data_IF_114470292521
#
_entry.id   IF_114470292521
#
_cell.length_a   1.000
_cell.length_b   1.000
_cell.length_c   1.000
_cell.angle_alpha   90.00
_cell.angle_beta   90.00
_cell.angle_gamma   90.00
#
_symmetry.space_group_name_H-M   'P 1'
#
loop_
_entity.id
_entity.type
_entity.pdbx_description
1 polymer ?
#
# COMPACT_ATOMS: atom_id res chain seq x y z
N UNK A 1 137.57 42.87 54.92
CA UNK A 1 138.07 42.48 56.83
C UNK A 1 137.56 41.44 56.93
N UNK A 2 138.21 40.14 57.84
CA UNK A 2 139.21 40.44 58.62
C UNK A 2 138.50 40.86 60.60
N UNK A 3 138.43 39.81 61.29
CA UNK A 3 139.09 39.11 61.37
C UNK A 3 138.17 37.88 62.96
N UNK A 4 138.50 36.49 62.98
CA UNK A 4 138.80 35.88 64.58
C UNK A 4 137.75 35.42 65.26
N UNK A 5 137.55 34.99 66.26
CA UNK A 5 137.93 33.85 66.65
C UNK A 5 137.00 32.91 67.95
N UNK A 6 137.83 32.34 68.78
CA UNK A 6 138.82 31.04 69.03
C UNK A 6 138.27 30.09 70.18
N UNK A 7 139.12 29.26 70.32
CA UNK A 7 139.14 28.22 71.89
C UNK A 7 138.27 26.62 71.36
N UNK A 8 138.21 25.82 72.18
CA UNK A 8 138.24 24.56 71.83
C UNK A 8 138.30 23.14 73.23
N UNK A 9 138.09 22.27 72.73
CA UNK A 9 138.14 21.19 73.04
C UNK A 9 137.84 20.64 74.54
N UNK A 10 137.85 19.11 74.52
CA UNK A 10 137.86 17.60 74.56
C UNK A 10 135.80 17.09 73.94
N UNK A 11 135.64 15.47 74.16
CA UNK A 11 136.81 14.14 73.77
C UNK A 11 135.74 13.32 73.38
N UNK A 12 136.32 12.36 72.81
CA UNK A 12 136.41 11.19 72.66
C UNK A 12 135.48 9.28 71.64
N UNK A 13 135.52 8.74 71.20
CA UNK A 13 134.57 7.58 71.23
C UNK A 13 133.54 7.48 69.68
N UNK A 14 134.23 7.48 68.46
CA UNK A 14 133.72 6.39 67.83
C UNK A 14 132.43 5.68 67.32
N UNK A 15 131.90 5.10 66.19
CA UNK A 15 132.76 4.07 65.46
C UNK A 15 132.41 4.35 63.84
N UNK A 16 133.21 3.73 62.91
CA UNK A 16 133.32 3.94 61.54
C UNK A 16 131.91 2.91 61.05
N UNK A 17 130.90 3.00 59.74
CA UNK A 17 130.41 2.52 59.17
C UNK A 17 129.48 2.74 58.01
N UNK A 18 127.98 3.64 58.31
CA UNK A 18 126.99 4.01 57.67
C UNK A 18 126.84 3.91 56.55
N UNK A 19 127.64 4.75 56.16
CA UNK A 19 127.55 6.11 54.07
C UNK A 19 127.98 4.64 53.27
N UNK A 20 127.92 3.87 52.92
CA UNK A 20 127.75 2.74 51.84
C UNK A 20 126.69 2.29 52.12
N UNK A 21 125.86 1.71 53.15
CA UNK A 21 124.50 1.17 53.57
C UNK A 21 123.46 2.10 53.28
N UNK A 22 123.68 3.36 53.35
CA UNK A 22 122.44 4.42 53.28
C UNK A 22 122.37 4.72 51.72
N UNK A 23 123.21 4.96 50.84
CA UNK A 23 122.96 5.35 49.60
C UNK A 23 122.61 3.97 48.82
N UNK A 24 122.58 2.93 48.92
CA UNK A 24 122.30 1.45 48.64
C UNK A 24 120.26 1.32 48.45
N UNK A 25 120.17 1.45 49.93
CA UNK A 25 118.97 1.95 50.64
C UNK A 25 118.06 2.92 50.02
N UNK A 26 118.75 3.96 50.08
CA UNK A 26 118.33 5.39 49.51
C UNK A 26 117.76 4.74 47.55
N UNK A 27 118.29 4.18 46.90
CA UNK A 27 118.13 3.99 45.51
C UNK A 27 117.45 2.63 45.41
N UNK A 28 116.95 1.91 46.54
CA UNK A 28 115.95 0.80 46.60
C UNK A 28 114.53 1.68 46.98
N UNK A 29 114.54 2.40 47.92
CA UNK A 29 113.76 3.47 48.08
C UNK A 29 112.82 4.42 47.62
N UNK A 30 113.90 4.84 46.63
CA UNK A 30 113.13 5.67 45.43
C UNK A 30 112.53 5.10 44.26
N UNK A 31 112.84 3.50 44.25
CA UNK A 31 112.22 2.71 43.39
C UNK A 31 111.19 2.47 43.76
N UNK A 32 111.16 2.07 45.22
CA UNK A 32 109.76 1.68 45.85
C UNK A 32 108.92 2.78 45.71
N UNK A 33 108.82 3.66 46.25
CA UNK A 33 108.26 4.62 46.53
C UNK A 33 107.37 5.49 45.41
N UNK A 34 108.38 5.47 44.15
CA UNK A 34 107.69 5.96 42.34
C UNK A 34 106.86 4.74 42.47
N UNK A 35 107.34 3.40 42.49
CA UNK A 35 105.86 2.53 42.01
C UNK A 35 105.18 2.77 42.36
N UNK A 36 104.99 2.85 44.00
CA UNK A 36 103.74 3.34 45.20
C UNK A 36 102.73 4.30 44.70
N UNK A 37 103.79 5.29 44.20
CA UNK A 37 102.91 6.90 43.51
C UNK A 37 102.13 6.15 42.65
N UNK A 38 102.54 5.40 41.45
CA UNK A 38 101.84 5.63 40.26
C UNK A 38 100.44 4.12 41.12
N UNK A 39 101.08 3.35 41.79
CA UNK A 39 100.01 2.05 41.99
C UNK A 39 98.24 2.98 42.60
N UNK A 40 98.95 3.90 43.35
CA UNK A 40 98.05 4.55 44.23
C UNK A 40 97.58 5.92 43.22
N UNK A 41 97.85 6.43 42.16
CA UNK A 41 97.90 7.21 40.79
C UNK A 41 96.56 6.41 40.28
N UNK A 42 96.92 4.96 39.77
CA UNK A 42 95.98 4.13 38.81
C UNK A 42 94.71 3.41 39.66
N UNK A 43 94.36 3.34 41.24
CA UNK A 43 93.63 3.03 42.35
C UNK A 43 92.44 4.24 42.05
N UNK A 44 92.85 5.75 42.20
CA UNK A 44 92.50 6.69 41.65
C UNK A 44 91.49 7.02 40.66
N UNK A 45 91.88 6.90 39.78
CA UNK A 45 91.77 6.24 37.90
C UNK A 45 90.67 5.56 38.12
N UNK A 46 90.47 3.62 38.55
CA UNK A 46 90.11 2.62 38.30
C UNK A 46 88.84 3.47 39.90
N UNK A 47 88.62 4.00 40.47
CA UNK A 47 87.72 4.20 41.29
C UNK A 47 86.63 5.00 40.71
N UNK A 48 87.23 5.82 40.23
CA UNK A 48 86.41 7.74 39.60
C UNK A 48 85.83 6.36 38.26
N UNK A 49 86.59 5.60 37.41
CA UNK A 49 85.62 4.89 36.50
C UNK A 49 84.96 4.23 36.95
N UNK A 50 84.69 3.10 38.12
CA UNK A 50 83.56 2.52 39.03
C UNK A 50 82.71 3.17 38.88
N UNK A 51 82.52 4.59 39.65
CA UNK A 51 81.32 5.54 40.54
C UNK A 51 81.08 5.88 38.87
N UNK A 52 81.58 6.46 37.62
CA UNK A 52 81.29 6.72 36.39
C UNK A 52 80.43 5.64 35.84
N UNK A 53 80.68 4.71 35.95
CA UNK A 53 79.59 3.20 35.38
C UNK A 53 78.79 3.00 36.02
N UNK A 54 78.68 3.53 37.38
CA UNK A 54 77.63 3.32 38.23
C UNK A 54 76.88 4.68 38.10
N UNK A 55 77.19 5.53 37.91
CA UNK A 55 76.40 6.97 37.38
C UNK A 55 75.75 6.99 36.31
N UNK A 56 76.59 6.60 34.75
CA UNK A 56 76.20 6.05 33.78
C UNK A 56 74.84 5.09 33.61
N UNK A 57 75.21 4.00 34.61
CA UNK A 57 73.75 3.06 34.76
C UNK A 57 72.76 3.73 35.24
N UNK A 58 73.11 4.47 36.87
CA UNK A 58 71.97 4.64 37.12
C UNK A 58 71.06 5.95 36.19
N UNK A 59 71.77 6.93 35.52
CA UNK A 59 71.09 7.31 34.78
C UNK A 59 70.18 6.62 33.28
N UNK A 60 70.71 5.88 33.53
CA UNK A 60 70.66 4.99 31.74
C UNK A 60 69.15 4.14 32.69
N UNK A 61 68.88 3.68 33.80
CA UNK A 61 68.14 3.50 34.37
C UNK A 61 66.80 4.07 34.45
N UNK A 62 67.51 5.63 35.21
CA UNK A 62 66.71 6.78 34.94
C UNK A 62 65.82 6.62 33.52
N UNK A 63 66.12 7.13 32.74
CA UNK A 63 66.08 7.20 31.57
C UNK A 63 64.90 6.36 30.73
N UNK A 64 65.06 5.03 31.17
CA UNK A 64 64.38 4.18 31.13
C UNK A 64 63.05 4.03 31.52
N UNK A 65 63.26 4.35 32.73
CA UNK A 65 61.96 4.55 33.76
C UNK A 65 61.04 5.30 33.29
N UNK A 66 61.79 6.40 33.05
CA UNK A 66 61.03 7.16 32.62
C UNK A 66 60.26 7.54 30.91
N UNK A 67 61.05 6.65 29.97
CA UNK A 67 60.30 6.16 28.80
C UNK A 67 59.45 5.18 29.22
N UNK A 68 59.43 4.32 30.07
CA UNK A 68 58.56 3.47 30.00
C UNK A 68 57.24 3.79 30.87
N UNK A 69 57.17 4.53 31.48
CA UNK A 69 56.32 5.36 32.27
C UNK A 69 55.38 6.46 31.63
N UNK A 70 56.06 6.93 30.48
CA UNK A 70 55.69 8.00 29.38
C UNK A 70 54.89 6.78 27.92
N UNK A 71 55.26 6.19 28.09
CA UNK A 71 54.14 4.73 27.36
C UNK A 71 53.03 4.51 28.14
N UNK A 72 53.39 3.83 29.52
CA UNK A 72 52.32 3.65 30.30
C UNK A 72 50.93 4.56 30.29
N UNK A 73 51.62 6.04 30.76
CA UNK A 73 50.69 7.17 30.85
C UNK A 73 50.06 7.69 29.64
N UNK A 74 50.41 7.27 28.18
CA UNK A 74 49.66 7.21 26.64
C UNK A 74 48.72 6.24 26.87
N UNK A 75 49.11 4.88 27.00
CA UNK A 75 48.93 3.74 27.40
C UNK A 75 47.25 3.80 28.28
N UNK A 76 46.92 4.32 29.30
CA UNK A 76 46.30 4.27 30.22
C UNK A 76 44.79 5.61 29.84
N UNK A 77 45.63 6.68 28.41
CA UNK A 77 45.13 7.82 28.23
C UNK A 77 44.16 6.99 26.96
N UNK A 78 44.97 6.24 26.21
CA UNK A 78 44.19 5.48 25.46
C UNK A 78 43.28 4.52 25.65
N UNK A 79 43.48 4.16 26.57
CA UNK A 79 42.61 2.98 27.68
C UNK A 79 41.37 3.99 27.95
N UNK A 80 41.18 5.05 28.78
CA UNK A 80 40.51 5.80 29.19
C UNK A 80 39.30 6.81 28.29
N UNK A 81 39.60 6.89 27.04
CA UNK A 81 39.53 7.34 25.79
C UNK A 81 38.71 6.25 25.25
N UNK A 82 38.88 4.93 25.07
CA UNK A 82 38.61 4.01 24.33
C UNK A 82 36.71 3.54 25.10
N UNK A 83 36.86 3.46 26.81
CA UNK A 83 36.04 3.50 27.75
C UNK A 83 35.20 4.44 27.81
N UNK A 84 34.93 5.79 27.55
CA UNK A 84 34.62 6.99 27.38
C UNK A 84 33.91 6.31 26.03
N UNK A 85 34.51 6.27 24.85
CA UNK A 85 33.64 5.48 23.76
C UNK A 85 32.80 4.82 23.84
N UNK A 86 32.94 3.70 24.86
CA UNK A 86 32.37 2.48 24.66
C UNK A 86 30.89 3.19 25.39
N UNK A 87 31.15 3.83 26.90
CA UNK A 87 30.29 4.07 27.62
C UNK A 87 28.98 5.22 26.48
N UNK A 88 29.83 6.05 25.21
CA UNK A 88 28.84 6.51 24.62
C UNK A 88 27.89 5.79 23.42
N UNK A 89 29.16 4.96 22.95
CA UNK A 89 28.22 3.89 22.15
C UNK A 89 26.82 2.71 22.93
N UNK A 90 27.37 2.80 24.30
CA UNK A 90 26.56 1.79 25.01
C UNK A 90 25.35 2.40 25.62
N UNK A 91 24.98 3.81 25.46
CA UNK A 91 23.85 4.92 25.80
C UNK A 91 23.11 5.19 24.47
N UNK A 92 23.99 5.08 23.50
CA UNK A 92 23.12 5.52 22.18
C UNK A 92 22.31 3.89 21.89
N UNK A 93 22.63 2.93 21.87
CA UNK A 93 22.70 1.70 21.48
C UNK A 93 21.03 1.72 22.35
N UNK A 94 21.45 1.88 23.79
CA UNK A 94 20.62 1.91 24.48
C UNK A 94 19.14 2.71 24.55
N UNK A 95 19.35 3.72 23.47
CA UNK A 95 18.49 5.13 22.99
C UNK A 95 17.83 4.30 21.93
N UNK A 96 18.40 3.75 20.84
CA UNK A 96 17.77 2.82 19.78
C UNK A 96 17.11 1.52 20.15
N UNK A 97 17.55 0.63 21.72
CA UNK A 97 16.74 0.06 21.66
C UNK A 97 15.53 0.49 22.11
N UNK A 98 15.65 1.22 23.07
CA UNK A 98 14.19 1.45 23.35
C UNK A 98 13.23 2.03 22.63
N UNK A 99 13.34 3.09 21.81
CA UNK A 99 13.11 3.60 20.44
C UNK A 99 12.41 2.28 19.35
N UNK A 100 12.63 1.67 19.44
CA UNK A 100 12.43 0.21 18.89
C UNK A 100 11.23 -0.57 19.38
N UNK A 101 11.24 -0.56 20.30
CA UNK A 101 10.33 -1.22 22.03
C UNK A 101 9.24 -0.10 21.63
N UNK A 102 9.41 1.02 21.29
CA UNK A 102 7.88 1.66 21.02
C UNK A 102 7.59 1.43 19.43
N UNK A 103 8.41 1.69 18.95
CA UNK A 103 7.98 1.23 17.50
C UNK A 103 7.10 -0.62 17.46
N UNK A 104 7.36 -0.99 18.25
CA UNK A 104 7.06 -2.29 18.31
C UNK A 104 6.03 -2.11 18.70
N UNK A 105 5.60 -1.84 19.67
CA UNK A 105 4.03 -1.35 20.57
C UNK A 105 3.32 -0.95 19.90
N UNK A 106 3.63 0.25 18.91
CA UNK A 106 2.86 1.10 18.43
C UNK A 106 2.23 0.09 17.09
N UNK A 107 3.19 -0.93 16.39
CA UNK A 107 3.13 -1.76 15.40
C UNK A 107 1.86 -3.20 15.84
N UNK A 108 1.95 -3.59 17.13
CA UNK A 108 1.20 -4.19 17.84
C UNK A 108 -0.52 -4.08 18.03
N UNK A 109 -0.57 -2.56 18.17
CA UNK A 109 -1.51 -1.43 18.48
C UNK A 109 -2.27 -1.49 17.05
N UNK A 110 -1.29 -1.04 16.49
CA UNK A 110 -2.11 -0.97 14.75
C UNK A 110 -2.58 -2.22 14.16
N UNK A 111 -1.73 -3.60 14.81
CA UNK A 111 -1.99 -4.78 14.05
C UNK A 111 -3.38 -5.03 14.67
N UNK A 112 -3.72 -4.47 15.95
CA UNK A 112 -5.03 -5.53 16.63
C UNK A 112 -6.13 -4.46 16.00
N UNK A 113 -6.17 -2.85 16.04
CA UNK A 113 -6.96 -2.40 15.26
C UNK A 113 -7.48 -2.93 13.76
N UNK A 114 -6.34 -3.52 12.94
CA UNK A 114 -6.34 -4.18 11.60
C UNK A 114 -7.09 -5.25 11.97
N UNK A 115 -6.82 -5.98 13.24
CA UNK A 115 -7.65 -7.13 12.88
C UNK A 115 -9.46 -6.91 13.31
N UNK A 116 -9.52 -6.23 14.35
CA UNK A 116 -10.61 -5.48 15.07
C UNK A 116 -11.82 -5.22 13.40
N UNK A 117 -11.32 -4.39 12.50
CA UNK A 117 -11.12 -4.03 11.36
C UNK A 117 -11.71 -5.41 10.33
N UNK A 118 -10.74 -5.86 9.96
CA UNK A 118 -10.89 -6.95 9.13
C UNK A 118 -12.25 -7.84 10.05
N UNK A 119 -12.20 -8.23 10.90
CA UNK A 119 -13.38 -8.87 11.69
C UNK A 119 -14.60 -8.10 11.52
N UNK A 120 -14.80 -6.93 11.23
CA UNK A 120 -16.07 -6.56 11.12
C UNK A 120 -16.68 -6.50 9.70
N UNK A 121 -15.57 -6.31 9.10
CA UNK A 121 -15.91 -6.56 7.42
C UNK A 121 -16.09 -7.75 6.92
N UNK A 122 -15.71 -8.73 7.87
CA UNK A 122 -16.15 -10.12 7.66
C UNK A 122 -17.85 -10.58 8.09
N UNK A 123 -18.15 -9.86 9.39
CA UNK A 123 -19.40 -9.94 9.67
C UNK A 123 -20.25 -9.03 8.82
N UNK A 124 -20.24 -7.71 8.22
CA UNK A 124 -20.35 -6.66 7.47
C UNK A 124 -21.04 -7.60 5.94
N UNK A 125 -20.26 -8.45 5.32
CA UNK A 125 -19.91 -9.37 4.27
C UNK A 125 -20.86 -10.69 4.60
N UNK A 126 -20.79 -11.29 5.48
CA UNK A 126 -21.91 -12.18 6.28
C UNK A 126 -23.29 -11.71 5.29
N UNK A 127 -23.40 -10.32 6.62
CA UNK A 127 -24.50 -9.97 6.27
C UNK A 127 -25.59 -9.60 4.74
N UNK A 128 -24.29 -8.78 4.30
CA UNK A 128 -24.80 -8.62 3.13
C UNK A 128 -24.74 -9.75 2.16
N UNK A 129 -23.90 -10.89 2.15
CA UNK A 129 -24.61 -12.23 1.49
C UNK A 129 -26.17 -12.77 2.05
N UNK A 130 -26.44 -12.76 3.11
CA UNK A 130 -27.87 -13.34 3.79
C UNK A 130 -28.80 -12.31 3.31
N UNK A 131 -28.88 -10.54 3.09
CA UNK A 131 -29.51 -10.27 2.28
C UNK A 131 -30.16 -10.42 0.68
N UNK A 132 -28.56 -10.84 0.19
CA UNK A 132 -28.44 -10.89 -1.19
C UNK A 132 -29.71 -12.39 -1.27
N UNK A 133 -29.41 -13.56 -0.25
CA UNK A 133 -29.85 -14.62 -0.34
C UNK A 133 -31.40 -14.40 -0.46
N UNK A 134 -32.03 -13.70 0.60
CA UNK A 134 -33.18 -13.16 0.83
C UNK A 134 -33.76 -12.50 -0.35
N UNK A 135 -33.30 -11.52 -0.78
CA UNK A 135 -33.94 -10.75 -1.82
C UNK A 135 -34.27 -11.46 -3.37
N UNK A 136 -33.04 -12.43 -3.42
CA UNK A 136 -33.26 -13.56 -4.55
C UNK A 136 -34.50 -14.57 -4.69
N UNK A 137 -34.66 -15.00 -2.99
CA UNK A 137 -35.85 -15.48 -2.88
C UNK A 137 -37.29 -15.09 -2.62
N UNK A 138 -37.20 -13.60 -2.24
CA UNK A 138 -38.33 -12.53 -3.18
C UNK A 138 -38.58 -12.54 -4.55
N UNK A 139 -37.67 -12.22 -4.96
CA UNK A 139 -37.58 -12.50 -6.62
C UNK A 139 -37.86 -13.42 -7.17
N UNK A 140 -37.42 -14.70 -6.68
CA UNK A 140 -38.34 -16.25 -7.01
C UNK A 140 -39.61 -16.21 -7.09
N UNK A 141 -40.39 -15.31 -6.12
CA UNK A 141 -41.52 -15.59 -5.64
C UNK A 141 -42.38 -14.69 -6.74
N UNK A 142 -41.71 -13.31 -6.45
CA UNK A 142 -42.92 -12.48 -7.43
C UNK A 142 -42.30 -12.85 -9.05
N UNK A 143 -41.61 -13.67 -9.18
CA UNK A 143 -41.70 -14.22 -10.48
C UNK A 143 -42.64 -14.78 -10.84
N UNK A 144 -42.91 -16.17 -10.05
CA UNK A 144 -43.76 -17.23 -9.63
C UNK A 144 -45.08 -16.33 -10.18
N UNK A 145 -45.31 -15.33 -8.78
CA UNK A 145 -46.76 -14.36 -8.58
C UNK A 145 -47.23 -13.47 -9.95
N UNK A 146 -46.04 -13.16 -10.98
CA UNK A 146 -46.21 -12.79 -12.02
C UNK A 146 -47.13 -13.55 -13.11
N UNK A 147 -46.04 -14.84 -13.22
CA UNK A 147 -46.04 -15.94 -13.79
C UNK A 147 -48.09 -16.47 -14.08
N UNK A 148 -48.12 -16.55 -12.23
CA UNK A 148 -49.31 -16.80 -12.70
C UNK A 148 -50.56 -15.46 -12.50
N UNK A 149 -50.17 -14.57 -12.37
CA UNK A 149 -51.10 -13.40 -12.98
C UNK A 149 -51.32 -13.42 -14.35
N UNK A 150 -50.10 -13.24 -15.22
CA UNK A 150 -50.43 -13.36 -16.56
C UNK A 150 -50.96 -14.74 -16.98
N UNK A 151 -50.65 -15.64 -16.57
CA UNK A 151 -51.73 -16.68 -16.84
C UNK A 151 -53.39 -16.81 -16.49
N UNK A 152 -53.84 -15.80 -15.59
CA UNK A 152 -55.08 -15.94 -15.23
C UNK A 152 -55.51 -14.52 -16.19
N UNK A 153 -54.85 -13.59 -16.08
CA UNK A 153 -55.12 -12.43 -17.33
C UNK A 153 -55.07 -13.10 -18.74
N UNK A 154 -54.58 -14.00 -19.17
CA UNK A 154 -55.09 -14.52 -20.21
C UNK A 154 -55.84 -15.38 -20.44
N UNK A 155 -56.77 -16.02 -19.33
CA UNK A 155 -57.74 -16.61 -18.99
C UNK A 155 -58.95 -16.30 -18.88
N UNK A 156 -58.77 -14.95 -18.35
CA UNK A 156 -59.95 -13.88 -18.35
C UNK A 156 -60.46 -13.25 -19.71
N UNK A 157 -58.98 -12.75 -20.37
CA UNK A 157 -59.31 -12.66 -21.88
C UNK A 157 -60.22 -13.68 -22.68
N UNK A 158 -59.38 -15.14 -22.72
CA UNK A 158 -59.75 -15.73 -23.41
C UNK A 158 -61.60 -16.01 -23.09
N UNK A 159 -61.75 -15.82 -21.84
CA UNK A 159 -63.06 -16.00 -21.26
C UNK A 159 -64.21 -14.95 -22.28
N UNK A 160 -63.60 -13.46 -21.80
CA UNK A 160 -64.47 -12.24 -22.07
C UNK A 160 -64.50 -11.89 -23.03
N UNK A 161 -63.55 -12.20 -23.75
CA UNK A 161 -63.27 -11.32 -25.22
C UNK A 161 -64.12 -11.91 -26.37
N UNK A 162 -64.78 -11.06 -27.12
CA UNK A 162 -65.84 -11.16 -28.06
C UNK A 162 -64.36 -11.70 -29.76
N UNK A 163 -64.61 -13.06 -30.50
CA UNK A 163 -64.05 -13.40 -31.07
C UNK A 163 -64.15 -12.65 -32.10
N UNK A 164 -63.69 -12.34 -33.13
CA UNK A 164 -63.49 -11.96 -34.32
C UNK A 164 -62.42 -11.83 -35.34
N UNK A 165 -62.81 -11.94 -36.98
CA UNK A 165 -61.60 -12.06 -37.84
C UNK A 165 -60.68 -10.77 -38.24
N UNK A 166 -59.66 -10.98 -38.57
CA UNK A 166 -58.88 -9.61 -39.15
C UNK A 166 -59.88 -8.70 -39.61
N UNK A 167 -60.46 -9.28 -41.02
CA UNK A 167 -61.44 -8.59 -41.55
C UNK A 167 -61.96 -7.83 -41.14
N UNK A 168 -62.66 -7.98 -39.57
CA UNK A 168 -64.01 -7.09 -38.78
C UNK A 168 -62.99 -6.67 -37.89
N UNK A 169 -61.86 -6.98 -37.35
CA UNK A 169 -61.03 -6.19 -36.14
C UNK A 169 -60.27 -4.69 -37.00
N UNK A 170 -60.17 -4.57 -38.32
CA UNK A 170 -59.55 -3.97 -38.81
C UNK A 170 -60.45 -3.02 -39.33
N UNK A 171 -61.51 -2.65 -39.63
CA UNK A 171 -62.75 -2.05 -39.52
C UNK A 171 -62.90 -0.66 -38.48
N UNK A 172 -61.89 -1.03 -37.34
CA UNK A 172 -62.07 -0.12 -36.32
C UNK A 172 -60.36 0.34 -36.31
N UNK A 173 -60.70 1.67 -36.59
CA UNK A 173 -59.49 3.06 -35.98
C UNK A 173 -58.42 2.36 -35.06
N UNK A 174 -57.39 2.40 -35.25
CA UNK A 174 -56.56 2.61 -34.44
C UNK A 174 -56.33 3.93 -33.60
N UNK A 175 -55.94 3.63 -32.00
CA UNK A 175 -56.00 4.43 -30.57
C UNK A 175 -54.77 4.89 -31.08
N UNK A 176 -54.41 6.72 -30.62
CA UNK A 176 -53.68 6.98 -31.05
C UNK A 176 -52.51 6.76 -29.51
N UNK A 177 -51.57 5.78 -29.47
CA UNK A 177 -51.33 5.31 -28.69
C UNK A 177 -50.01 4.67 -28.60
N UNK A 178 -48.91 5.07 -28.00
CA UNK A 178 -47.58 4.35 -27.62
C UNK A 178 -47.69 3.51 -26.92
N UNK A 179 -47.82 1.85 -27.28
CA UNK A 179 -47.75 0.64 -26.76
C UNK A 179 -46.03 0.65 -26.05
N UNK A 180 -45.71 0.25 -25.15
CA UNK A 180 -44.29 0.06 -24.42
C UNK A 180 -44.09 -1.25 -25.02
N UNK A 181 -42.61 -0.93 -25.66
CA UNK A 181 -42.22 -2.09 -26.73
C UNK A 181 -40.99 -1.65 -27.06
N UNK A 182 -40.09 -2.71 -27.52
CA UNK A 182 -39.33 -1.68 -28.76
C UNK A 182 -39.86 -1.18 -30.02
N UNK A 183 -39.12 0.10 -30.23
CA UNK A 183 -39.46 0.75 -31.46
C UNK A 183 -38.74 0.93 -32.44
N UNK A 184 -38.32 0.68 -33.67
CA UNK A 184 -36.70 0.05 -34.43
C UNK A 184 -37.11 1.50 -35.26
N UNK A 185 -37.64 1.87 -35.25
CA UNK A 185 -37.54 3.34 -36.73
C UNK A 185 -37.88 4.90 -36.25
N UNK A 186 -38.61 4.44 -35.03
CA UNK A 186 -39.27 5.88 -34.09
C UNK A 186 -40.60 6.20 -34.67
N UNK A 187 -41.32 5.76 -35.44
CA UNK A 187 -42.78 6.33 -36.01
C UNK A 187 -43.74 6.42 -34.36
N UNK A 188 -43.59 5.65 -33.04
CA UNK A 188 -43.73 5.01 -32.23
C UNK A 188 -45.06 4.29 -32.32
N UNK A 189 -45.06 3.68 -33.03
CA UNK A 189 -45.69 1.90 -32.99
C UNK A 189 -44.98 0.94 -32.05
N UNK A 190 -45.26 -0.18 -32.44
CA UNK A 190 -43.98 -0.74 -31.70
C UNK A 190 -43.61 -1.90 -32.73
N UNK A 191 -42.68 -2.46 -32.36
CA UNK A 191 -42.23 -3.52 -34.09
C UNK A 191 -43.48 -4.69 -33.32
N UNK A 192 -43.61 -5.16 -32.44
CA UNK A 192 -45.32 -6.31 -31.96
C UNK A 192 -46.23 -5.95 -32.88
N UNK A 193 -46.97 -4.69 -32.51
CA UNK A 193 -48.02 -4.28 -33.08
C UNK A 193 -47.74 -3.66 -34.73
N UNK A 194 -46.79 -2.93 -35.18
CA UNK A 194 -46.83 -3.14 -36.35
C UNK A 194 -46.79 -4.84 -37.39
N UNK A 195 -46.07 -5.78 -36.73
CA UNK A 195 -45.72 -7.15 -37.41
C UNK A 195 -47.03 -7.52 -37.02
N UNK A 196 -48.66 -7.04 -36.71
CA UNK A 196 -49.70 -7.53 -36.27
C UNK A 196 -50.35 -7.18 -37.45
N UNK A 197 -50.29 -5.58 -37.86
CA UNK A 197 -51.04 -4.89 -38.90
C UNK A 197 -50.42 -5.22 -39.99
N UNK A 198 -49.26 -5.11 -40.21
CA UNK A 198 -48.65 -5.65 -41.41
C UNK A 198 -47.65 -4.53 -42.16
N UNK A 199 -47.02 -3.66 -41.17
CA UNK A 199 -46.30 -2.88 -41.42
C UNK A 199 -44.84 -3.15 -41.25
N UNK A 200 -43.52 -2.12 -41.74
CA UNK A 200 -42.32 -2.52 -42.06
C UNK A 200 -41.35 -2.02 -40.85
N UNK A 201 -41.34 -2.89 -39.73
CA UNK A 201 -40.37 -2.65 -38.58
C UNK A 201 -38.91 -1.98 -38.55
N UNK A 202 -38.69 -1.38 -40.13
CA UNK A 202 -37.48 -0.79 -40.10
C UNK A 202 -37.53 0.47 -41.30
N UNK A 203 -38.85 0.87 -40.64
CA UNK A 203 -39.54 2.37 -41.85
C UNK A 203 -40.34 2.70 -41.47
N UNK A 204 -40.50 4.08 -40.58
CA UNK A 204 -41.58 4.68 -40.34
C UNK A 204 -42.33 5.34 -41.15
N UNK A 205 -42.10 4.96 -42.73
CA UNK A 205 -43.67 5.03 -43.82
C UNK A 205 -42.83 3.55 -44.42
N UNK A 206 -44.13 2.65 -44.45
CA UNK A 206 -44.34 1.60 -45.34
C UNK A 206 -44.35 1.58 -47.01
N UNK A 207 -45.02 2.32 -47.22
CA UNK A 207 -45.57 2.06 -48.59
C UNK A 207 -44.59 3.39 -49.43
N UNK A 208 -44.47 4.13 -48.77
CA UNK A 208 -43.34 5.09 -48.98
C UNK A 208 -43.57 6.99 -49.97
N UNK A 209 -45.07 6.96 -49.56
CA UNK A 209 -45.86 8.34 -49.80
C UNK A 209 -45.67 9.49 -49.34
N UNK A 210 -44.89 9.31 -48.02
CA UNK A 210 -44.84 10.57 -46.90
C UNK A 210 -45.12 11.03 -45.64
N UNK A 211 -46.18 9.94 -45.51
CA UNK A 211 -47.08 9.86 -44.35
C UNK A 211 -46.31 8.69 -43.48
N UNK A 212 -46.34 8.84 -42.58
CA UNK A 212 -46.15 7.44 -41.33
C UNK A 212 -47.13 6.82 -41.03
N UNK A 213 -46.79 5.14 -41.00
CA UNK A 213 -47.41 4.50 -40.59
C UNK A 213 -48.66 4.39 -39.83
N UNK A 214 -48.49 5.17 -38.72
CA UNK A 214 -48.96 5.63 -37.27
C UNK A 214 -50.16 6.73 -37.48
N UNK A 215 -49.65 7.62 -38.30
CA UNK A 215 -50.08 8.93 -38.83
C UNK A 215 -51.84 8.32 -39.81
N UNK A 216 -51.14 7.40 -40.45
CA UNK A 216 -52.02 6.79 -41.41
C UNK A 216 -53.18 5.62 -40.36
N UNK A 217 -52.72 5.00 -39.91
CA UNK A 217 -53.70 4.44 -38.83
C UNK A 217 -54.41 4.89 -38.16
N UNK A 218 -53.98 6.21 -37.10
CA UNK A 218 -54.76 7.01 -36.43
C UNK A 218 -55.70 7.86 -37.47
N UNK A 219 -55.42 8.09 -38.85
CA UNK A 219 -56.11 8.20 -39.69
C UNK A 219 -57.57 7.61 -40.75
N UNK A 220 -57.28 6.81 -40.39
CA UNK A 220 -57.48 5.93 -41.51
C UNK A 220 -57.46 5.74 -42.70
N UNK A 221 -56.40 6.07 -43.37
CA UNK A 221 -55.35 5.52 -44.09
C UNK A 221 -54.67 4.35 -44.11
N UNK A 222 -54.03 3.94 -45.34
CA UNK A 222 -53.52 2.32 -45.63
C UNK A 222 -52.08 2.43 -45.59
N UNK A 223 -51.18 2.07 -44.61
CA UNK A 223 -50.13 1.79 -44.81
C UNK A 223 -49.09 1.22 -45.71
N UNK A 224 -49.77 0.48 -46.50
CA UNK A 224 -49.44 -0.10 -47.65
C UNK A 224 -49.92 0.08 -48.83
N UNK A 225 -49.98 1.24 -49.50
CA UNK A 225 -50.61 1.60 -50.73
C UNK A 225 -51.92 2.55 -50.46
N UNK A 226 -51.76 3.59 -51.23
CA UNK A 226 -52.71 4.60 -51.40
C UNK A 226 -54.61 4.06 -51.36
N UNK A 227 -54.37 5.28 -50.00
CA UNK A 227 -55.98 5.11 -49.91
C UNK A 227 -56.34 5.11 -48.77
N UNK A 228 -57.64 4.86 -48.24
CA UNK A 228 -58.08 4.42 -47.03
C UNK A 228 -58.58 3.09 -46.58
N UNK A 229 -58.49 3.19 -45.65
CA UNK A 229 -58.89 1.73 -44.77
C UNK A 229 -60.29 1.72 -44.52
N UNK A 230 -61.60 0.85 -44.97
CA UNK A 230 -62.58 0.34 -45.17
C UNK A 230 -63.30 0.62 -43.30
N UNK A 231 -62.87 1.24 -42.93
CA UNK A 231 -63.65 1.60 -41.57
C UNK A 231 -65.30 1.87 -41.57
N UNK A 232 -65.82 1.01 -40.77
CA UNK A 232 -66.80 1.12 -40.20
C UNK A 232 -67.29 1.39 -39.07
N UNK A 233 -67.98 2.33 -38.21
CA UNK A 233 -68.14 2.64 -36.96
C UNK A 233 -69.57 2.03 -36.50
N UNK A 234 -70.15 0.95 -37.36
CA UNK A 234 -71.46 0.21 -36.70
C UNK A 234 -70.49 -1.11 -36.11
N UNK A 235 -68.87 -1.52 -36.61
CA UNK A 235 -68.60 -2.47 -36.27
C UNK A 235 -67.97 -1.87 -34.39
N UNK A 236 -67.10 -0.97 -34.60
CA UNK A 236 -66.60 -0.06 -33.50
C UNK A 236 -68.19 0.01 -32.32
N UNK A 237 -69.40 0.61 -32.74
CA UNK A 237 -70.18 0.59 -32.36
C UNK A 237 -70.72 -0.61 -31.04
N UNK A 238 -70.92 -2.21 -32.49
CA UNK A 238 -71.16 -3.20 -32.34
C UNK A 238 -70.54 -3.95 -30.95
N UNK A 239 -69.01 -3.60 -30.81
CA UNK A 239 -67.95 -4.30 -30.02
C UNK A 239 -67.82 -2.51 -28.92
N UNK A 240 -67.77 -2.14 -28.70
CA UNK A 240 -67.78 -0.75 -27.52
C UNK A 240 -67.79 -1.16 -26.43
N UNK A 241 -67.06 -0.43 -25.92
CA UNK A 241 -66.44 -1.12 -24.32
C UNK A 241 -66.35 -2.59 -23.90
N UNK A 242 -65.79 -3.26 -25.30
CA UNK A 242 -65.52 -4.72 -25.13
C UNK A 242 -64.10 -5.46 -25.17
N UNK A 243 -63.29 -6.17 -24.86
CA UNK A 243 -62.13 -6.72 -25.48
C UNK A 243 -62.83 -7.62 -26.56
N UNK A 244 -62.54 -7.55 -27.46
CA UNK A 244 -62.44 -8.30 -28.71
C UNK A 244 -60.80 -9.31 -28.83
N UNK A 245 -61.17 -10.30 -29.43
CA UNK A 245 -60.00 -11.46 -29.79
C UNK A 245 -59.69 -11.57 -30.90
N UNK A 246 -58.72 -10.70 -31.94
CA UNK A 246 -58.53 -10.76 -33.59
C UNK A 246 -57.64 -13.03 -33.47
N UNK A 247 -58.59 -13.39 -34.12
CA UNK A 247 -58.03 -14.69 -35.07
C UNK A 247 -57.55 -15.52 -34.22
N UNK A 248 -58.45 -15.18 -32.71
CA UNK A 248 -57.72 -15.89 -31.54
C UNK A 248 -56.16 -15.66 -30.76
N UNK A 249 -55.94 -14.69 -31.40
CA UNK A 249 -54.43 -14.37 -31.18
C UNK A 249 -54.41 -13.06 -30.35
N UNK A 250 -54.58 -11.91 -31.03
CA UNK A 250 -54.94 -10.80 -30.33
C UNK A 250 -55.82 -9.97 -29.78
N UNK A 251 -55.19 -9.41 -28.68
CA UNK A 251 -55.96 -8.63 -27.96
C UNK A 251 -56.43 -7.12 -28.09
N UNK A 252 -57.89 -6.53 -28.51
CA UNK A 252 -58.16 -4.98 -28.64
C UNK A 252 -59.34 -5.09 -27.65
N UNK A 253 -59.37 -3.55 -27.05
CA UNK A 253 -59.99 -3.08 -26.01
C UNK A 253 -60.61 -2.00 -27.15
N UNK A 254 -62.37 -1.80 -27.17
CA UNK A 254 -62.84 -1.18 -27.79
C UNK A 254 -63.15 -0.24 -26.96
N UNK A 255 -62.90 1.50 -26.78
CA UNK A 255 -63.23 2.33 -26.26
C UNK A 255 -64.28 3.18 -26.27
N UNK A 256 -64.96 3.58 -25.80
CA UNK A 256 -65.85 4.47 -25.58
C UNK A 256 -66.17 5.80 -26.61
N UNK A 257 -64.86 5.69 -27.28
CA UNK A 257 -64.45 6.73 -27.91
C UNK A 257 -64.72 5.73 -29.46
N UNK A 258 -64.77 4.54 -29.60
CA UNK A 258 -64.79 3.76 -30.96
C UNK A 258 -63.45 3.38 -31.41
N UNK A 259 -62.45 3.96 -31.00
CA UNK A 259 -61.11 3.39 -31.30
C UNK A 259 -60.54 2.26 -31.07
N UNK A 260 -59.63 1.32 -31.76
CA UNK A 260 -59.14 -0.55 -30.89
C UNK A 260 -58.09 0.55 -30.29
N UNK A 261 -57.55 0.08 -28.89
CA UNK A 261 -56.63 -0.22 -27.77
C UNK A 261 -56.02 -1.28 -27.97
N UNK A 262 -54.29 -1.38 -28.01
CA UNK A 262 -53.72 -2.78 -28.02
C UNK A 262 -53.78 -3.40 -26.80
N UNK A 263 -53.99 -4.40 -26.62
CA UNK A 263 -53.72 -5.15 -25.20
C UNK A 263 -52.63 -6.22 -25.59
N UNK A 264 -51.88 -6.54 -26.20
CA UNK A 264 -50.94 -7.77 -26.28
C UNK A 264 -51.42 -8.93 -27.25
N UNK A 265 -50.83 -10.14 -27.23
CA UNK A 265 -50.60 -11.50 -27.99
C UNK A 265 -51.10 -12.79 -26.63
N UNK A 266 -51.74 -13.26 -27.42
CA UNK A 266 -52.01 -14.64 -26.69
C UNK A 266 -50.37 -15.27 -26.35
N UNK A 267 -49.38 -14.84 -27.34
CA UNK A 267 -48.10 -15.12 -26.51
C UNK A 267 -46.96 -14.25 -25.69
N UNK A 268 -47.39 -13.13 -25.75
CA UNK A 268 -46.91 -12.15 -24.72
C UNK A 268 -48.18 -12.38 -23.11
N UNK A 269 -48.81 -12.79 -23.37
CA UNK A 269 -50.15 -13.21 -22.53
C UNK A 269 -50.99 -11.55 -22.18
N UNK A 270 -50.97 -10.99 -23.11
CA UNK A 270 -51.56 -9.63 -23.06
C UNK A 270 -51.06 -8.78 -22.21
N UNK A 271 -49.75 -8.83 -22.31
CA UNK A 271 -48.41 -8.14 -21.00
C UNK A 271 -48.86 -6.28 -21.80
N UNK A 272 -48.98 -6.13 -22.75
CA UNK A 272 -49.23 -4.71 -23.16
C UNK A 272 -50.25 -3.83 -22.77
N UNK A 273 -51.38 -4.74 -22.24
CA UNK A 273 -52.02 -4.62 -20.89
C UNK A 273 -51.73 -3.48 -19.28
N UNK A 274 -50.67 -3.91 -19.26
CA UNK A 274 -50.07 -2.87 -18.11
C UNK A 274 -49.47 -1.60 -18.34
N UNK A 275 -49.14 -1.24 -19.48
CA UNK A 275 -48.59 -0.18 -19.98
C UNK A 275 -49.41 0.81 -20.60
N UNK A 276 -50.99 0.12 -21.10
CA UNK A 276 -51.79 0.75 -21.89
C UNK A 276 -52.66 2.18 -21.69
N UNK A 277 -52.06 3.36 -22.29
CA UNK A 277 -52.64 4.47 -22.19
C UNK A 277 -53.75 4.81 -21.67
N UNK A 278 -55.22 3.79 -22.22
CA UNK A 278 -56.36 3.91 -20.97
C UNK A 278 -56.21 3.80 -20.17
N UNK A 279 -55.89 2.58 -19.72
CA UNK A 279 -55.63 1.76 -18.17
C UNK A 279 -55.08 2.69 -16.83
N UNK A 280 -53.42 3.32 -17.43
CA UNK A 280 -52.55 3.77 -17.29
C UNK A 280 -52.16 5.19 -16.76
N UNK A 281 -53.06 6.29 -17.40
CA UNK A 281 -53.17 7.67 -17.38
C UNK A 281 -54.38 7.79 -16.38
N UNK A 282 -54.09 7.70 -15.01
CA UNK A 282 -55.31 8.52 -14.12
C UNK A 282 -54.32 9.33 -12.98
#
# INVERSE_FOLDING_TARGET
MVPIGQRALPDNQQPVEEHQILSSRLAEQEQATGQAIGLRRKQRWVFYGVIIVMFLGALFLIVKVYNDNSKLLANIETAATALKQKDTDLTSTKQEITARDQQLQAADASLELVQADLLQKNTDLQTAVENNNALQAELATLKNKLTSANANVANLVLLVAVKVSKTEADKITLADTAPDGADTDADGLSDELESILGTATDKSDSDNDGYSDKAELIGGFNPLGTGQLAIDNKVATKYKEKIILQDNKTAWYIAANGKKYFLGTLSDKFGAMRYNPYWTRS
#
